data_IF_724502783402
#
_entry.id   IF_724502783402
#
_cell.length_a   1.000
_cell.length_b   1.000
_cell.length_c   1.000
_cell.angle_alpha   90.00
_cell.angle_beta   90.00
_cell.angle_gamma   90.00
#
_symmetry.space_group_name_H-M   'P 1'
#
loop_
_entity.id
_entity.type
_entity.pdbx_description
1 polymer ?
#
# COMPACT_ATOMS: atom_id res chain seq x y z
N UNK A 1 74.42 88.80 74.42
CA UNK A 1 73.06 88.05 74.45
C UNK A 1 72.34 87.65 73.14
N UNK A 2 72.43 88.56 72.57
CA UNK A 2 72.02 88.35 71.51
C UNK A 2 72.69 87.43 70.45
N UNK A 3 74.05 86.99 70.64
CA UNK A 3 74.87 86.31 70.00
C UNK A 3 74.75 84.59 70.30
N UNK A 4 74.17 84.73 71.71
CA UNK A 4 73.70 83.01 72.33
C UNK A 4 72.21 82.61 71.68
N UNK A 5 71.68 83.62 71.49
CA UNK A 5 70.31 83.48 71.13
C UNK A 5 70.31 83.11 69.57
N UNK A 6 70.70 83.62 69.10
CA UNK A 6 71.03 83.00 67.57
C UNK A 6 71.85 82.40 67.41
N UNK A 7 72.69 81.33 68.22
CA UNK A 7 73.29 80.04 67.98
C UNK A 7 72.44 78.55 68.45
N UNK A 8 71.30 79.34 69.43
CA UNK A 8 70.45 78.49 69.54
C UNK A 8 69.23 77.80 68.37
N UNK A 9 68.79 79.36 67.77
CA UNK A 9 67.89 78.94 66.54
C UNK A 9 69.02 78.14 65.90
N UNK A 10 70.06 78.26 65.72
CA UNK A 10 70.28 77.05 64.59
C UNK A 10 70.91 75.94 65.05
N UNK A 11 70.35 75.77 66.27
CA UNK A 11 70.82 74.33 66.59
C UNK A 11 69.37 73.72 67.26
N UNK A 12 68.90 72.68 66.16
CA UNK A 12 67.62 71.65 65.97
C UNK A 12 68.16 70.29 66.49
N UNK A 13 67.62 70.12 67.86
CA UNK A 13 68.12 68.91 68.18
C UNK A 13 66.77 67.91 67.98
N UNK A 14 66.72 67.02 67.23
CA UNK A 14 65.77 65.65 66.66
C UNK A 14 65.69 64.83 67.43
N UNK A 15 65.27 64.10 68.20
CA UNK A 15 65.04 62.98 68.64
C UNK A 15 65.32 61.54 68.01
N UNK A 16 66.08 61.01 68.09
CA UNK A 16 66.53 59.65 66.95
C UNK A 16 65.10 58.26 66.83
N UNK A 17 64.37 58.49 67.82
CA UNK A 17 63.28 57.76 67.73
C UNK A 17 62.09 58.42 67.33
N UNK A 18 62.18 59.62 67.07
CA UNK A 18 60.65 60.20 66.25
C UNK A 18 59.86 59.31 65.18
N UNK A 19 58.74 59.03 65.18
CA UNK A 19 58.25 58.46 63.80
C UNK A 19 58.63 58.59 62.86
N UNK A 20 59.02 59.80 62.40
CA UNK A 20 59.32 60.11 60.72
C UNK A 20 60.44 59.34 60.68
N UNK A 21 61.89 59.09 61.60
CA UNK A 21 62.75 59.12 61.15
C UNK A 21 63.14 57.14 61.34
N UNK A 22 62.63 56.86 62.00
CA UNK A 22 61.77 55.51 62.11
C UNK A 22 61.27 54.92 60.61
N UNK A 23 60.55 55.61 60.75
CA UNK A 23 59.69 54.96 59.08
C UNK A 23 61.14 55.35 57.99
N UNK A 24 61.39 57.10 57.99
CA UNK A 24 62.79 57.02 56.94
C UNK A 24 63.93 55.74 57.07
N UNK A 25 64.07 54.88 58.31
CA UNK A 25 65.06 53.90 57.94
C UNK A 25 64.86 52.58 58.03
N UNK A 26 63.33 52.19 58.19
CA UNK A 26 62.30 51.44 57.70
C UNK A 26 62.37 51.27 56.06
N UNK A 27 62.30 53.13 55.32
CA UNK A 27 61.94 52.70 54.11
C UNK A 27 63.70 52.89 53.56
N UNK A 28 64.64 53.04 53.95
CA UNK A 28 66.03 52.86 53.36
C UNK A 28 66.61 51.61 53.49
N UNK A 29 65.76 50.87 54.70
CA UNK A 29 66.35 49.03 54.06
C UNK A 29 65.01 48.62 52.96
N UNK A 30 63.87 49.22 53.01
CA UNK A 30 62.68 48.52 51.69
C UNK A 30 63.57 49.01 50.86
N UNK A 31 64.16 50.59 50.46
CA UNK A 31 64.48 50.88 49.48
C UNK A 31 66.17 50.22 48.73
N UNK A 32 66.96 50.06 50.02
CA UNK A 32 68.46 49.15 49.79
C UNK A 32 68.48 48.55 48.64
N UNK A 33 68.88 48.93 47.38
CA UNK A 33 69.38 47.96 46.43
C UNK A 33 70.27 46.67 46.60
N UNK A 34 71.30 47.09 47.67
CA UNK A 34 72.31 45.85 48.41
C UNK A 34 71.26 44.85 49.03
N UNK A 35 70.65 45.21 49.74
CA UNK A 35 69.51 43.83 50.54
C UNK A 35 68.50 43.06 49.43
N UNK A 36 68.17 43.91 48.50
CA UNK A 36 67.67 43.73 47.50
C UNK A 36 68.24 42.93 46.34
N UNK A 37 69.31 42.92 46.25
CA UNK A 37 70.40 42.14 45.65
C UNK A 37 70.66 40.80 46.45
N UNK A 38 71.22 41.13 47.55
CA UNK A 38 71.24 40.12 48.45
C UNK A 38 70.64 38.99 48.27
N UNK A 39 68.92 39.34 48.91
CA UNK A 39 67.87 38.73 48.50
C UNK A 39 67.63 37.63 47.72
N UNK A 40 67.69 38.40 46.40
CA UNK A 40 67.06 37.49 45.01
C UNK A 40 69.19 36.66 44.54
N UNK A 41 69.81 37.22 45.29
CA UNK A 41 70.65 36.10 45.25
C UNK A 41 70.46 34.69 46.14
N UNK A 42 69.70 34.79 47.47
CA UNK A 42 69.75 33.57 48.28
C UNK A 42 68.55 33.31 47.37
N UNK A 43 67.49 33.68 47.22
CA UNK A 43 66.41 33.33 46.60
C UNK A 43 66.69 32.21 45.05
N UNK A 44 67.88 32.68 44.54
CA UNK A 44 68.52 32.17 43.49
C UNK A 44 69.19 30.54 44.09
N UNK A 45 69.61 30.87 45.02
CA UNK A 45 70.59 29.40 46.18
C UNK A 45 69.50 28.85 45.95
N UNK A 46 68.07 29.27 46.24
CA UNK A 46 67.21 28.00 47.05
C UNK A 46 67.14 27.15 45.79
N UNK A 47 66.79 27.40 44.47
CA UNK A 47 66.54 26.63 43.42
C UNK A 47 65.22 26.79 43.37
N UNK A 48 64.50 25.74 42.26
CA UNK A 48 63.68 25.52 42.03
C UNK A 48 62.67 24.32 42.37
N UNK A 49 61.54 24.20 42.87
CA UNK A 49 60.68 22.65 42.83
C UNK A 49 59.95 22.59 41.55
N UNK A 50 60.64 21.93 40.76
CA UNK A 50 59.69 21.62 39.81
C UNK A 50 58.55 20.77 39.64
N UNK A 51 57.36 20.35 40.11
CA UNK A 51 56.00 19.18 40.33
C UNK A 51 55.86 18.69 38.67
N UNK A 52 56.22 17.19 38.63
CA UNK A 52 56.08 16.65 37.51
C UNK A 52 54.51 16.55 36.62
N UNK A 53 54.14 18.17 37.24
CA UNK A 53 52.83 18.30 36.68
C UNK A 53 52.98 19.38 36.34
N UNK A 54 54.06 20.03 36.05
CA UNK A 54 54.36 21.40 35.85
C UNK A 54 54.11 21.29 34.31
N UNK A 55 53.74 22.59 33.31
CA UNK A 55 53.54 23.00 32.14
C UNK A 55 54.86 22.45 31.33
N UNK A 56 55.68 23.11 31.63
CA UNK A 56 56.73 22.40 30.44
C UNK A 56 57.46 20.78 30.70
N UNK A 57 57.16 20.16 31.87
CA UNK A 57 57.00 19.02 31.96
C UNK A 57 55.89 17.76 31.36
N UNK A 58 55.09 18.64 31.48
CA UNK A 58 53.83 17.70 30.73
C UNK A 58 53.82 18.00 29.23
N UNK A 59 54.33 19.27 28.53
CA UNK A 59 54.69 19.68 27.09
C UNK A 59 55.65 18.76 26.67
N UNK A 60 56.80 18.18 27.26
CA UNK A 60 57.96 17.65 26.95
C UNK A 60 57.61 15.72 27.03
N UNK A 61 56.66 15.23 28.09
CA UNK A 61 55.89 14.24 27.49
C UNK A 61 55.29 13.72 26.81
N UNK A 62 54.35 15.02 26.81
CA UNK A 62 53.84 14.72 25.53
C UNK A 62 54.52 14.83 24.04
N UNK A 63 55.25 15.69 23.87
CA UNK A 63 56.55 15.21 22.57
C UNK A 63 56.85 14.24 22.43
N UNK A 64 57.83 13.42 23.57
CA UNK A 64 58.29 12.12 23.87
C UNK A 64 57.18 11.57 23.31
N UNK A 65 55.78 11.36 23.76
CA UNK A 65 55.02 10.21 23.28
C UNK A 65 54.65 10.22 22.05
N UNK A 66 54.71 11.70 21.67
CA UNK A 66 54.22 12.11 19.95
C UNK A 66 55.49 10.91 19.50
N UNK A 67 56.82 11.39 19.92
CA UNK A 67 57.51 11.14 18.50
C UNK A 67 58.00 9.57 19.17
N UNK A 68 57.61 8.94 19.75
CA UNK A 68 57.48 7.06 20.28
C UNK A 68 57.05 6.98 19.11
N UNK A 69 57.90 5.89 18.38
CA UNK A 69 56.94 5.38 17.32
C UNK A 69 56.60 3.76 17.85
N UNK A 70 56.71 3.28 18.99
CA UNK A 70 56.11 2.24 19.90
C UNK A 70 54.73 2.81 19.88
N UNK A 71 54.68 4.06 21.02
CA UNK A 71 53.44 4.43 20.93
C UNK A 71 51.97 4.82 19.94
N UNK A 72 52.96 5.33 19.08
CA UNK A 72 52.50 5.36 17.39
C UNK A 72 51.88 4.06 17.19
N UNK A 73 52.49 3.01 17.04
CA UNK A 73 52.31 1.72 16.37
C UNK A 73 51.37 0.67 17.69
N UNK A 74 51.27 1.09 18.81
CA UNK A 74 50.35 0.59 19.82
C UNK A 74 48.81 1.25 19.64
N UNK A 75 48.78 2.72 19.42
CA UNK A 75 47.66 3.02 18.98
C UNK A 75 46.86 2.79 17.92
N UNK A 76 47.95 2.32 16.63
CA UNK A 76 47.31 1.68 15.29
C UNK A 76 46.93 0.72 15.24
N UNK A 77 47.54 -0.31 16.48
CA UNK A 77 47.20 -1.55 16.37
C UNK A 77 45.73 -1.52 16.99
N UNK A 78 45.64 -0.91 18.01
CA UNK A 78 44.26 -0.58 18.59
C UNK A 78 43.26 0.04 18.26
N UNK A 79 43.55 0.94 17.04
CA UNK A 79 42.92 1.27 15.92
C UNK A 79 42.16 0.66 14.57
N UNK A 80 43.18 -0.09 14.44
CA UNK A 80 42.99 -0.83 13.33
C UNK A 80 41.65 -2.18 13.98
N UNK A 81 40.91 -1.98 13.12
CA UNK A 81 40.12 -2.59 12.76
C UNK A 81 38.31 -1.96 13.50
N UNK A 82 39.47 -0.71 13.95
CA UNK A 82 37.75 0.82 14.76
C UNK A 82 37.71 1.27 13.75
N UNK A 83 37.27 0.56 12.34
CA UNK A 83 36.75 1.96 11.27
C UNK A 83 35.18 1.98 12.19
N UNK A 84 34.91 2.75 12.82
CA UNK A 84 33.51 3.24 13.42
C UNK A 84 32.64 3.59 11.83
N UNK A 85 32.10 2.35 11.05
CA UNK A 85 31.02 2.63 10.37
C UNK A 85 29.94 3.50 11.19
N UNK A 86 29.24 4.64 10.41
CA UNK A 86 28.40 5.45 11.07
C UNK A 86 27.30 4.20 11.34
N UNK A 87 26.57 4.28 12.51
CA UNK A 87 25.45 3.61 12.82
C UNK A 87 23.92 4.17 11.37
N UNK A 88 23.86 5.39 11.00
CA UNK A 88 23.06 5.33 9.88
C UNK A 88 23.85 6.12 8.89
N UNK A 89 23.34 6.31 7.87
CA UNK A 89 23.82 6.92 7.04
C UNK A 89 23.98 8.36 7.06
N UNK A 90 22.76 8.78 7.79
CA UNK A 90 22.66 9.66 7.89
C UNK A 90 23.78 10.36 9.07
N UNK A 91 24.20 9.74 10.09
CA UNK A 91 25.32 10.25 10.73
C UNK A 91 26.42 10.81 9.85
N UNK A 92 27.19 10.64 8.62
CA UNK A 92 27.67 11.27 7.50
C UNK A 92 27.40 12.35 7.21
N UNK A 93 27.77 13.60 7.03
CA UNK A 93 27.15 14.37 6.15
C UNK A 93 27.79 14.22 5.08
N UNK A 94 28.77 14.05 4.69
CA UNK A 94 29.16 13.61 3.59
C UNK A 94 28.84 12.30 2.81
N UNK A 95 28.98 11.18 3.31
CA UNK A 95 27.67 10.20 2.71
C UNK A 95 26.31 11.02 2.08
N UNK A 96 25.76 11.50 3.14
CA UNK A 96 24.38 12.19 2.90
C UNK A 96 24.30 12.91 1.61
N UNK A 97 25.45 13.75 1.49
CA UNK A 97 25.39 14.89 0.20
C UNK A 97 25.55 13.87 -0.91
N UNK A 98 26.46 12.97 -0.70
CA UNK A 98 27.06 12.37 -1.61
C UNK A 98 25.21 11.08 -2.42
N UNK A 99 24.35 11.30 -1.99
CA UNK A 99 23.33 10.06 -2.18
C UNK A 99 22.28 11.26 -2.83
N UNK A 100 22.18 12.66 -2.66
CA UNK A 100 21.61 13.59 -2.65
C UNK A 100 22.06 13.67 -4.19
N UNK A 101 23.58 13.56 -4.22
CA UNK A 101 23.93 14.41 -5.64
C UNK A 101 23.31 13.24 -6.57
N UNK A 102 23.39 11.58 -6.31
CA UNK A 102 23.20 10.61 -7.27
C UNK A 102 22.01 10.63 -7.15
N UNK A 103 21.28 11.11 -6.60
CA UNK A 103 19.44 11.54 -6.54
C UNK A 103 19.33 12.39 -7.76
N UNK A 104 19.86 13.70 -7.51
CA UNK A 104 19.86 14.52 -8.57
C UNK A 104 20.38 14.02 -9.87
N UNK A 105 21.62 13.18 -10.13
CA UNK A 105 21.54 12.34 -11.32
C UNK A 105 21.07 11.68 -11.83
N UNK A 106 19.99 11.31 -10.96
CA UNK A 106 19.51 9.93 -11.77
C UNK A 106 18.56 10.43 -12.10
N UNK A 107 18.67 10.00 -13.97
CA UNK A 107 17.47 10.07 -14.88
C UNK A 107 15.85 9.56 -14.33
N UNK A 108 15.81 8.37 -13.73
CA UNK A 108 15.06 7.89 -13.28
C UNK A 108 14.03 8.94 -12.28
N UNK A 109 14.53 9.59 -11.24
CA UNK A 109 14.10 10.36 -10.28
C UNK A 109 13.65 11.78 -11.22
N UNK A 110 14.56 12.49 -12.34
CA UNK A 110 14.30 13.45 -13.47
C UNK A 110 13.14 13.09 -14.08
N UNK A 111 12.75 11.85 -14.62
CA UNK A 111 11.62 11.72 -15.54
C UNK A 111 10.46 11.32 -14.63
N UNK A 112 10.10 11.32 -13.48
CA UNK A 112 9.35 10.55 -12.31
C UNK A 112 7.81 11.48 -12.29
N UNK A 113 7.93 12.65 -12.15
CA UNK A 113 7.27 13.86 -11.94
C UNK A 113 6.44 14.07 -13.60
N UNK A 114 7.35 14.32 -14.66
CA UNK A 114 6.76 14.13 -15.77
C UNK A 114 5.37 12.35 -16.11
N UNK A 115 6.46 11.34 -15.88
CA UNK A 115 5.62 10.19 -16.03
C UNK A 115 4.11 10.54 -15.09
N UNK A 116 4.56 10.97 -13.51
CA UNK A 116 3.05 10.71 -12.82
C UNK A 116 2.31 12.13 -13.55
N UNK A 117 2.70 13.06 -13.97
CA UNK A 117 1.87 13.81 -14.56
C UNK A 117 1.32 13.60 -16.54
N UNK A 118 2.08 12.96 -16.69
CA UNK A 118 1.57 12.92 -18.10
C UNK A 118 0.19 11.73 -18.17
N UNK A 119 -0.34 11.26 -17.42
CA UNK A 119 -1.77 10.86 -17.47
C UNK A 119 -2.63 11.79 -16.85
N UNK A 120 -2.10 12.95 -16.09
CA UNK A 120 -3.66 13.97 -15.54
C UNK A 120 -3.90 14.92 -16.31
N UNK A 121 -4.87 14.57 -16.98
CA UNK A 121 -5.38 14.90 -18.25
C UNK A 121 -6.25 15.70 -17.37
N UNK A 122 -6.06 17.52 -17.42
CA UNK A 122 -7.30 18.17 -16.87
C UNK A 122 -7.86 18.41 -18.79
N UNK A 123 -9.87 18.04 -18.43
CA UNK A 123 -10.38 18.57 -19.37
C UNK A 123 -10.41 20.14 -18.55
N UNK A 124 -10.86 21.45 -19.12
CA UNK A 124 -11.70 22.11 -18.75
C UNK A 124 -12.70 21.67 -18.32
N UNK A 125 -13.54 22.31 -17.35
CA UNK A 125 -14.99 22.20 -16.97
C UNK A 125 -16.05 22.60 -17.65
N UNK A 126 -15.60 23.49 -18.80
CA UNK A 126 -16.63 24.04 -19.95
C UNK A 126 -16.33 23.59 -21.24
N UNK A 127 -15.39 21.96 -21.11
CA UNK A 127 -15.63 21.37 -22.67
C UNK A 127 -16.75 21.92 -24.04
N UNK A 128 -16.68 22.55 -24.68
CA UNK A 128 -17.57 23.14 -25.47
C UNK A 128 -18.24 21.19 -26.33
N UNK A 129 -17.82 20.44 -26.67
CA UNK A 129 -18.52 19.03 -26.26
C UNK A 129 -19.15 18.68 -25.69
N UNK A 130 -19.09 18.97 -24.50
CA UNK A 130 -19.85 18.52 -22.95
C UNK A 130 -20.45 19.78 -22.98
N UNK A 131 -20.33 20.66 -22.99
CA UNK A 131 -21.98 21.57 -22.29
C UNK A 131 -23.15 21.15 -23.85
N UNK A 132 -22.08 21.52 -24.97
CA UNK A 132 -23.64 21.35 -26.14
C UNK A 132 -24.22 19.78 -26.20
N UNK A 133 -23.65 19.16 -25.56
CA UNK A 133 -24.47 17.38 -25.24
C UNK A 133 -25.20 17.77 -24.17
N UNK A 134 -24.62 18.28 -23.10
CA UNK A 134 -25.81 18.65 -21.98
C UNK A 134 -27.12 19.75 -22.69
N UNK A 135 -26.57 20.60 -23.04
CA UNK A 135 -28.02 21.57 -23.67
C UNK A 135 -28.91 20.70 -24.95
N UNK A 136 -28.02 19.79 -25.53
CA UNK A 136 -28.76 18.95 -26.56
C UNK A 136 -29.72 18.10 -25.54
N UNK A 137 -29.55 17.23 -24.57
CA UNK A 137 -29.90 16.58 -23.35
C UNK A 137 -31.22 17.45 -23.01
N UNK A 138 -30.84 18.47 -22.78
CA UNK A 138 -31.74 19.50 -21.69
C UNK A 138 -33.21 19.70 -22.85
N UNK A 139 -32.84 19.85 -24.24
CA UNK A 139 -33.61 20.17 -25.03
C UNK A 139 -34.39 19.20 -25.48
N UNK A 140 -33.91 17.72 -25.73
CA UNK A 140 -34.24 16.31 -26.30
C UNK A 140 -35.33 15.76 -24.48
N UNK A 141 -35.20 16.05 -23.36
CA UNK A 141 -35.63 15.58 -22.55
C UNK A 141 -37.55 16.76 -22.21
N UNK A 142 -37.24 18.15 -22.44
CA UNK A 142 -38.06 18.88 -22.54
C UNK A 142 -38.25 19.29 -20.70
N UNK A 143 -36.80 18.79 -19.75
CA UNK A 143 -37.17 19.24 -18.50
C UNK A 143 -37.48 20.49 -18.15
N UNK A 144 -36.89 21.30 -19.01
CA UNK A 144 -37.31 22.69 -18.40
C UNK A 144 -38.16 23.26 -19.02
N UNK A 145 -38.55 22.57 -19.85
CA UNK A 145 -39.90 23.25 -20.91
C UNK A 145 -40.96 23.07 -20.26
N UNK A 146 -40.92 21.75 -19.86
CA UNK A 146 -42.70 21.21 -19.38
C UNK A 146 -42.59 21.18 -17.37
N UNK A 147 -42.62 22.03 -17.19
CA UNK A 147 -42.96 22.60 -15.94
C UNK A 147 -44.36 22.50 -15.32
N UNK A 148 -44.99 21.23 -15.46
CA UNK A 148 -46.37 21.26 -15.53
C UNK A 148 -46.80 21.58 -13.83
N UNK A 149 -47.57 22.48 -14.03
CA UNK A 149 -47.92 23.45 -12.66
C UNK A 149 -48.82 22.54 -11.80
N UNK A 150 -49.10 21.62 -12.52
CA UNK A 150 -50.38 20.71 -11.86
C UNK A 150 -49.95 19.16 -12.37
N UNK A 151 -49.73 18.62 -11.11
CA UNK A 151 -49.41 17.08 -10.81
C UNK A 151 -50.84 16.53 -10.87
N UNK A 152 -51.74 16.07 -12.04
CA UNK A 152 -52.74 15.04 -11.26
C UNK A 152 -52.39 13.73 -11.13
N UNK A 153 -52.39 13.18 -9.73
CA UNK A 153 -52.40 12.12 -9.22
C UNK A 153 -53.49 11.62 -9.43
N UNK A 154 -53.90 10.46 -10.53
CA UNK A 154 -54.72 9.64 -10.99
C UNK A 154 -54.37 8.57 -9.71
N UNK A 155 -55.19 7.86 -9.09
CA UNK A 155 -55.29 6.65 -8.24
C UNK A 155 -54.87 5.88 -9.56
N UNK A 156 -54.13 4.71 -8.60
CA UNK A 156 -53.83 3.28 -9.90
C UNK A 156 -54.87 2.51 -9.87
N UNK A 157 -56.19 2.24 -9.00
CA UNK A 157 -57.27 1.85 -9.67
C UNK A 157 -58.40 2.73 -10.14
N UNK A 158 -57.93 3.68 -10.79
CA UNK A 158 -58.85 4.58 -11.61
C UNK A 158 -59.23 4.37 -13.01
N UNK A 159 -60.84 4.34 -13.16
CA UNK A 159 -61.53 3.47 -14.26
C UNK A 159 -61.10 4.20 -15.40
N UNK A 160 -60.51 5.23 -15.41
CA UNK A 160 -59.73 6.00 -16.76
C UNK A 160 -58.67 5.57 -17.73
N UNK A 161 -57.65 5.07 -16.18
CA UNK A 161 -56.55 4.72 -16.38
C UNK A 161 -56.40 3.12 -16.79
N UNK A 162 -57.66 2.24 -16.32
CA UNK A 162 -57.56 0.52 -16.46
C UNK A 162 -58.49 0.77 -18.44
N UNK A 163 -59.12 1.87 -18.51
CA UNK A 163 -59.78 1.77 -19.85
C UNK A 163 -58.79 1.71 -20.69
N UNK A 164 -57.73 3.13 -20.50
CA UNK A 164 -57.00 3.55 -21.53
C UNK A 164 -55.85 2.12 -21.46
N UNK A 165 -55.42 1.27 -20.71
CA UNK A 165 -54.82 0.71 -20.37
C UNK A 165 -54.94 -0.93 -21.68
N UNK A 166 -56.48 -1.05 -21.21
CA UNK A 166 -56.75 -2.16 -21.94
C UNK A 166 -57.13 -1.96 -23.57
N UNK A 167 -57.56 0.00 -23.64
CA UNK A 167 -57.43 0.34 -24.85
C UNK A 167 -56.29 0.04 -25.76
N UNK A 168 -55.20 0.07 -25.17
CA UNK A 168 -53.86 0.34 -25.65
C UNK A 168 -53.39 -1.22 -25.82
N UNK A 169 -53.76 -2.07 -25.44
CA UNK A 169 -53.45 -3.98 -25.04
C UNK A 169 -53.85 -4.09 -26.11
N UNK A 170 -55.68 -3.87 -26.71
CA UNK A 170 -56.25 -4.36 -27.85
C UNK A 170 -55.70 -3.74 -28.93
N UNK A 171 -54.75 -2.58 -28.99
CA UNK A 171 -54.88 -1.87 -30.01
C UNK A 171 -52.82 -2.25 -30.90
N UNK A 172 -52.56 -2.91 -29.38
CA UNK A 172 -51.41 -3.68 -29.90
C UNK A 172 -51.25 -5.48 -29.95
N UNK A 173 -50.64 -5.72 -30.92
CA UNK A 173 -50.25 -6.97 -31.48
C UNK A 173 -49.38 -8.03 -30.04
N UNK A 174 -48.82 -7.04 -29.21
CA UNK A 174 -48.40 -7.56 -28.21
C UNK A 174 -48.57 -8.29 -27.44
N UNK A 175 -50.06 -8.15 -26.78
CA UNK A 175 -50.69 -10.04 -26.39
C UNK A 175 -51.08 -11.03 -27.16
N UNK A 176 -51.83 -11.14 -28.60
CA UNK A 176 -51.56 -11.45 -29.65
C UNK A 176 -49.92 -12.47 -30.08
N UNK A 177 -48.99 -11.41 -30.25
CA UNK A 177 -48.20 -12.28 -30.06
C UNK A 177 -47.07 -13.38 -29.15
N UNK A 178 -47.51 -12.26 -27.99
CA UNK A 178 -47.29 -12.96 -26.73
C UNK A 178 -47.22 -14.55 -26.81
N UNK A 179 -48.93 -14.90 -26.83
CA UNK A 179 -49.63 -16.02 -27.00
C UNK A 179 -48.73 -17.28 -27.90
N UNK A 180 -48.33 -16.68 -29.30
CA UNK A 180 -47.30 -17.63 -30.10
C UNK A 180 -46.27 -17.81 -30.09
N UNK A 181 -45.66 -16.38 -29.34
CA UNK A 181 -44.00 -16.52 -28.05
C UNK A 181 -44.05 -17.26 -27.11
N UNK A 182 -45.18 -17.82 -26.66
CA UNK A 182 -45.28 -18.81 -25.55
C UNK A 182 -45.22 -20.37 -25.91
N UNK A 183 -46.40 -20.44 -26.71
CA UNK A 183 -46.69 -21.45 -27.11
C UNK A 183 -46.35 -22.30 -28.08
N UNK A 184 -46.00 -21.78 -29.26
CA UNK A 184 -45.48 -22.38 -30.39
C UNK A 184 -44.36 -21.94 -30.71
N UNK A 185 -43.94 -20.81 -30.29
CA UNK A 185 -42.27 -20.58 -30.94
C UNK A 185 -41.41 -21.37 -30.63
N UNK A 186 -40.53 -22.54 -31.09
CA UNK A 186 -39.95 -23.22 -30.81
C UNK A 186 -40.27 -24.61 -30.73
N UNK A 187 -41.59 -24.82 -30.97
CA UNK A 187 -41.88 -26.25 -30.75
C UNK A 187 -41.83 -26.93 -32.25
N UNK A 188 -40.78 -27.69 -31.84
CA UNK A 188 -40.21 -28.94 -33.22
C UNK A 188 -41.43 -29.78 -33.84
N UNK A 189 -41.16 -29.68 -35.23
CA UNK A 189 -42.01 -30.84 -35.57
C UNK A 189 -42.06 -31.95 -35.03
N UNK A 190 -42.35 -33.02 -34.41
CA UNK A 190 -42.58 -34.66 -34.14
C UNK A 190 -43.10 -35.11 -35.12
N UNK A 191 -42.24 -36.08 -35.65
CA UNK A 191 -42.57 -36.93 -36.50
C UNK A 191 -43.48 -38.46 -36.03
N UNK A 192 -43.72 -38.83 -34.90
CA UNK A 192 -44.29 -39.66 -34.56
C UNK A 192 -45.91 -39.83 -35.29
N UNK A 193 -46.47 -40.95 -35.74
CA UNK A 193 -47.36 -41.01 -36.65
C UNK A 193 -47.62 -40.68 -38.24
N UNK A 194 -46.19 -39.87 -38.79
CA UNK A 194 -46.49 -39.45 -39.87
C UNK A 194 -46.22 -40.55 -40.29
N UNK A 195 -46.75 -40.82 -41.84
CA UNK A 195 -46.61 -42.07 -42.61
C UNK A 195 -45.55 -42.78 -42.86
N UNK A 196 -44.28 -41.94 -43.12
CA UNK A 196 -43.29 -42.12 -43.51
C UNK A 196 -42.43 -42.84 -41.80
N UNK A 197 -42.89 -42.63 -40.56
CA UNK A 197 -42.53 -43.08 -39.73
C UNK A 197 -43.77 -44.52 -39.36
N UNK A 198 -44.63 -44.61 -39.31
CA UNK A 198 -44.88 -45.44 -39.75
C UNK A 198 -44.66 -46.62 -40.64
N UNK A 199 -44.09 -46.43 -41.76
CA UNK A 199 -43.32 -47.07 -42.70
C UNK A 199 -42.53 -47.90 -41.77
N UNK A 200 -41.49 -46.56 -41.55
CA UNK A 200 -40.44 -46.98 -40.41
C UNK A 200 -40.08 -48.14 -39.52
N UNK A 201 -41.86 -47.92 -38.81
CA UNK A 201 -41.83 -48.49 -37.58
C UNK A 201 -42.50 -50.25 -38.00
N UNK A 202 -43.42 -50.17 -39.42
CA UNK A 202 -43.44 -51.93 -39.63
C UNK A 202 -42.38 -52.06 -40.47
N UNK A 203 -41.50 -51.40 -41.27
CA UNK A 203 -40.44 -52.00 -41.84
C UNK A 203 -39.42 -52.75 -40.74
N UNK A 204 -39.20 -51.92 -39.89
CA UNK A 204 -38.15 -52.20 -38.64
C UNK A 204 -38.73 -53.73 -38.16
N UNK A 205 -39.97 -53.54 -38.10
CA UNK A 205 -41.11 -55.01 -37.77
C UNK A 205 -41.02 -56.46 -37.98
N UNK A 206 -40.87 -55.71 -39.92
CA UNK A 206 -40.96 -56.91 -40.62
C UNK A 206 -39.72 -57.27 -40.64
N UNK A 207 -38.17 -56.70 -40.29
CA UNK A 207 -36.71 -56.98 -40.15
C UNK A 207 -36.37 -57.74 -38.98
N UNK A 208 -37.23 -58.06 -37.62
CA UNK A 208 -36.77 -57.67 -36.62
C UNK A 208 -37.37 -59.48 -36.34
N UNK A 209 -35.82 -59.71 -36.31
CA UNK A 209 -35.80 -61.34 -36.32
C UNK A 209 -36.26 -62.17 -35.22
N UNK A 210 -36.12 -61.69 -34.16
CA UNK A 210 -37.12 -62.14 -32.42
C UNK A 210 -38.69 -61.75 -32.98
N UNK A 211 -39.38 -61.28 -34.17
CA UNK A 211 -40.83 -61.28 -34.44
C UNK A 211 -41.23 -62.45 -34.97
N UNK A 212 -40.35 -62.24 -36.62
CA UNK A 212 -39.92 -63.61 -37.53
C UNK A 212 -39.65 -64.87 -36.95
N UNK A 213 -39.02 -65.30 -35.79
CA UNK A 213 -38.97 -66.42 -35.44
C UNK A 213 -39.61 -66.58 -33.85
N UNK A 214 -40.87 -67.34 -34.14
CA UNK A 214 -41.34 -67.63 -33.02
C UNK A 214 -41.05 -69.06 -32.26
N UNK A 215 -40.96 -69.33 -30.41
CA UNK A 215 -40.64 -70.09 -30.08
C UNK A 215 -41.79 -70.75 -30.23
N UNK A 216 -41.40 -72.28 -30.52
CA UNK A 216 -42.45 -73.20 -30.55
C UNK A 216 -43.33 -73.47 -29.24
N UNK A 217 -43.07 -72.80 -27.87
CA UNK A 217 -43.85 -73.21 -26.53
C UNK A 217 -44.92 -71.89 -26.55
N UNK A 218 -44.94 -70.95 -27.46
CA UNK A 218 -45.89 -69.81 -28.17
C UNK A 218 -46.78 -70.34 -29.04
N UNK A 219 -46.86 -71.32 -30.13
CA UNK A 219 -48.07 -71.49 -30.49
C UNK A 219 -49.11 -73.00 -30.08
N UNK A 220 -49.91 -72.22 -29.66
CA UNK A 220 -51.06 -73.02 -28.87
C UNK A 220 -51.44 -73.90 -30.30
N UNK A 221 -51.50 -75.74 -30.36
CA UNK A 221 -51.92 -76.21 -30.58
C UNK A 221 -53.43 -76.65 -30.03
N UNK A 222 -54.03 -75.93 -30.98
CA UNK A 222 -56.08 -76.36 -30.45
C UNK A 222 -56.19 -77.34 -31.69
N UNK A 223 -56.60 -78.50 -31.99
CA UNK A 223 -56.80 -78.89 -32.24
C UNK A 223 -58.33 -78.33 -32.92
N UNK A 224 -58.88 -78.00 -34.68
CA UNK A 224 -60.42 -77.35 -34.20
C UNK A 224 -61.36 -78.60 -34.22
N UNK A 225 -62.67 -78.46 -33.66
CA UNK A 225 -63.53 -79.43 -33.86
C UNK A 225 -64.00 -80.04 -35.14
N UNK A 226 -63.37 -79.21 -35.79
CA UNK A 226 -63.66 -79.70 -37.57
C UNK A 226 -63.01 -80.53 -38.26
N UNK A 227 -61.81 -81.00 -37.06
CA UNK A 227 -60.52 -81.32 -37.83
C UNK A 227 -61.13 -82.98 -38.39
N UNK A 228 -60.31 -83.45 -39.07
CA UNK A 228 -61.18 -85.01 -39.92
C UNK A 228 -60.63 -85.86 -38.08
N UNK A 229 -60.03 -85.64 -37.30
CA UNK A 229 -59.72 -86.40 -36.18
C UNK A 229 -60.86 -86.91 -35.05
N UNK A 230 -61.41 -85.52 -35.05
CA UNK A 230 -62.47 -85.19 -34.16
C UNK A 230 -63.56 -85.53 -35.09
N UNK A 231 -64.14 -84.72 -36.54
CA UNK A 231 -65.11 -86.07 -37.13
C UNK A 231 -65.13 -87.21 -36.77
N UNK A 232 -63.98 -87.88 -36.83
CA UNK A 232 -63.98 -89.16 -37.09
C UNK A 232 -64.56 -89.52 -35.79
N UNK A 233 -64.35 -89.21 -34.70
CA UNK A 233 -64.30 -89.51 -33.25
C UNK A 233 -65.41 -89.23 -32.73
N UNK A 234 -66.15 -87.90 -33.35
CA UNK A 234 -67.85 -87.95 -33.19
C UNK A 234 -68.68 -89.21 -33.89
N UNK A 235 -68.36 -89.91 -35.32
CA UNK A 235 -68.97 -90.81 -35.72
C UNK A 235 -68.44 -91.96 -35.94
N UNK A 236 -67.67 -92.22 -34.62
CA UNK A 236 -67.40 -93.55 -34.22
C UNK A 236 -68.45 -93.71 -32.77
N UNK A 237 -68.29 -92.53 -32.19
CA UNK A 237 -69.28 -92.20 -30.91
C UNK A 237 -70.49 -92.77 -31.32
N UNK A 238 -71.09 -92.08 -32.33
CA UNK A 238 -72.53 -92.04 -32.99
C UNK A 238 -72.60 -93.40 -33.88
N UNK A 239 -71.74 -94.61 -34.27
CA UNK A 239 -72.09 -95.83 -34.43
C UNK A 239 -72.34 -96.71 -33.18
N UNK A 240 -71.16 -96.30 -31.88
CA UNK A 240 -71.56 -97.29 -30.73
C UNK A 240 -72.42 -96.96 -30.15
N UNK A 241 -73.25 -95.73 -30.11
CA UNK A 241 -74.23 -95.59 -29.42
C UNK A 241 -75.85 -96.16 -30.17
N UNK A 242 -75.66 -96.52 -31.40
CA UNK A 242 -76.96 -97.44 -31.99
C UNK A 242 -76.88 -98.40 -32.07
N UNK A 243 -75.71 -99.19 -31.76
CA UNK A 243 -75.16 -100.64 -31.27
C UNK A 243 -75.66 -101.18 -30.03
N UNK A 244 -76.19 -100.30 -29.14
CA UNK A 244 -77.02 -101.10 -28.03
C UNK A 244 -78.61 -100.51 -27.42
#
# INVERSE_FOLDING_TARGET
>A
YTDKWNKEKTSIHVMPDTPEILQCKVNQMTMSDKLYKAGWEEDKKKGYDLQPDAIPIKAAKSSRDIASDYKYKLAYEKAKGKHIGFRSLEDDPKLVHFMQVAKMQSDREYKKGYEEAKTNFHTPVDMVSVVAAKKAQEVATNANYKNLIHTYNVLPDAMSIELAKNMMQLQSDNQYKAEYDETMKGVGWLPLGSLEAEKNKKAMEIVSEKKYRQHPDKLKFSVPMDSMNMVLALNNAKIMDEVR
#
